data_IF_610450656430
#
_entry.id   IF_610450656430
#
_cell.length_a   1.000
_cell.length_b   1.000
_cell.length_c   1.000
_cell.angle_alpha   90.00
_cell.angle_beta   90.00
_cell.angle_gamma   90.00
#
_symmetry.space_group_name_H-M   'P 1'
#
loop_
_entity.id
_entity.type
_entity.pdbx_description
1 polymer ?
#
# COMPACT_ATOMS: atom_id res chain seq x y z
N UNK A 1 23.61 -20.21 -26.31
CA UNK A 1 23.59 -19.64 -24.66
C UNK A 1 22.48 -19.79 -24.06
N UNK A 2 22.90 -20.85 -23.17
CA UNK A 2 21.62 -21.88 -22.43
C UNK A 2 21.54 -20.50 -21.10
N UNK A 3 19.83 -20.64 -20.81
CA UNK A 3 19.07 -19.35 -19.97
C UNK A 3 19.15 -21.04 -18.91
N UNK A 4 20.11 -19.96 -17.81
CA UNK A 4 19.87 -20.63 -16.72
C UNK A 4 18.68 -20.77 -16.01
N UNK A 5 17.65 -21.15 -16.09
CA UNK A 5 16.07 -21.26 -15.92
C UNK A 5 16.52 -21.56 -14.39
N UNK A 6 16.04 -20.67 -13.74
CA UNK A 6 16.33 -20.84 -11.99
C UNK A 6 15.12 -21.69 -11.69
N UNK A 7 15.45 -22.74 -10.64
CA UNK A 7 14.31 -23.63 -10.31
C UNK A 7 13.01 -23.04 -9.91
N UNK A 8 12.37 -23.44 -9.89
CA UNK A 8 11.10 -22.71 -9.59
C UNK A 8 11.06 -22.20 -8.48
N UNK A 9 11.21 -23.12 -7.45
CA UNK A 9 11.27 -22.15 -5.72
C UNK A 9 12.60 -21.07 -5.96
N UNK A 10 13.51 -21.15 -6.28
CA UNK A 10 14.30 -19.37 -6.64
C UNK A 10 14.00 -18.55 -7.55
N UNK A 11 13.17 -18.94 -8.27
CA UNK A 11 12.76 -17.78 -8.96
C UNK A 11 11.56 -17.09 -8.10
N UNK A 12 10.68 -17.99 -7.05
CA UNK A 12 9.43 -17.84 -6.42
C UNK A 12 10.64 -16.81 -5.17
N UNK A 13 11.58 -17.22 -5.07
CA UNK A 13 12.09 -16.50 -3.87
C UNK A 13 12.29 -14.98 -4.11
N UNK A 14 12.98 -15.17 -5.24
CA UNK A 14 13.28 -13.73 -6.30
C UNK A 14 12.37 -12.26 -6.41
N UNK A 15 10.97 -13.07 -6.48
CA UNK A 15 9.78 -12.50 -7.06
C UNK A 15 9.21 -12.24 -5.29
N UNK A 16 9.21 -12.57 -4.24
CA UNK A 16 8.65 -12.72 -2.60
C UNK A 16 10.33 -11.62 -1.91
N UNK A 17 11.18 -11.44 -3.13
CA UNK A 17 12.18 -11.02 -2.18
C UNK A 17 11.93 -9.30 -1.33
N UNK A 18 10.84 -8.63 -1.99
CA UNK A 18 10.66 -7.15 -2.05
C UNK A 18 8.81 -7.12 -2.69
N UNK A 19 7.88 -7.59 -1.81
CA UNK A 19 6.58 -7.65 -2.26
C UNK A 19 6.29 -5.87 -1.75
N UNK A 20 5.42 -6.00 -1.98
CA UNK A 20 4.22 -4.87 -2.06
C UNK A 20 3.18 -5.44 -1.00
N UNK A 21 2.54 -4.44 0.10
CA UNK A 21 1.34 -5.30 0.66
C UNK A 21 -0.20 -4.14 0.29
N UNK A 22 -1.34 -4.86 0.57
CA UNK A 22 -2.36 -3.80 -0.13
C UNK A 22 -3.13 -3.88 2.07
N UNK A 23 -3.44 -3.05 2.13
CA UNK A 23 -4.40 -2.53 3.38
C UNK A 23 -5.52 -2.19 3.15
N UNK A 24 -6.68 -2.77 4.15
CA UNK A 24 -7.58 -1.94 4.07
C UNK A 24 -7.48 -0.60 5.00
N UNK A 25 -8.36 0.79 4.74
CA UNK A 25 -8.27 1.74 5.91
C UNK A 25 -9.44 1.45 7.18
N UNK A 26 -9.20 -0.02 7.36
CA UNK A 26 -10.32 0.37 8.83
C UNK A 26 -9.76 0.34 9.84
N UNK A 27 -10.21 0.17 11.53
CA UNK A 27 -9.27 0.25 12.62
C UNK A 27 -8.34 -0.56 13.23
N UNK A 28 -8.62 -1.65 12.44
CA UNK A 28 -7.49 -2.61 12.80
C UNK A 28 -6.15 -2.58 11.93
N UNK A 29 -6.06 -1.01 10.80
CA UNK A 29 -5.05 -1.50 10.19
C UNK A 29 -3.67 -0.92 10.94
N UNK A 30 -3.82 -0.14 11.49
CA UNK A 30 -2.40 0.03 12.39
C UNK A 30 -2.00 -0.99 13.35
N UNK A 31 -2.63 -2.37 13.85
CA UNK A 31 -2.43 -3.23 14.55
C UNK A 31 -1.61 -4.39 13.31
N UNK A 32 -2.25 -4.18 11.93
CA UNK A 32 -1.80 -5.27 10.95
C UNK A 32 -0.30 -4.29 10.45
N UNK A 33 -0.19 -3.16 10.56
CA UNK A 33 1.30 -2.71 9.89
C UNK A 33 2.33 -3.43 10.81
N UNK A 34 1.99 -3.46 12.02
CA UNK A 34 3.28 -4.09 12.96
C UNK A 34 3.61 -5.04 12.62
N UNK A 35 3.06 -6.34 11.63
CA UNK A 35 3.54 -7.26 11.24
C UNK A 35 3.97 -7.38 9.94
N UNK A 36 3.75 -5.88 9.17
CA UNK A 36 5.35 -5.82 7.74
C UNK A 36 6.51 -5.72 8.42
N UNK A 37 7.48 -5.34 7.31
CA UNK A 37 8.42 -5.44 7.57
C UNK A 37 8.77 -4.36 7.88
N UNK A 38 9.89 -3.49 7.99
CA UNK A 38 10.07 -1.97 8.04
C UNK A 38 10.25 -1.45 6.98
N UNK A 39 9.68 -0.63 6.79
CA UNK A 39 10.08 0.16 5.33
C UNK A 39 9.01 -0.11 4.23
N UNK A 40 8.24 -0.94 4.94
CA UNK A 40 7.34 -1.79 3.51
C UNK A 40 6.68 -1.12 2.96
N UNK A 41 6.73 -1.11 1.38
CA UNK A 41 5.83 -0.46 0.62
C UNK A 41 4.03 -1.06 0.79
N UNK A 42 3.23 -0.17 1.36
CA UNK A 42 2.03 -0.08 1.68
C UNK A 42 0.85 0.32 0.55
N UNK A 43 0.22 -0.22 -0.30
CA UNK A 43 -0.92 0.35 -0.61
C UNK A 43 -2.09 0.60 0.12
N UNK A 44 -3.00 1.67 -0.18
CA UNK A 44 -4.17 1.28 1.31
C UNK A 44 -5.31 1.25 -0.04
N UNK A 45 -6.20 0.47 0.31
CA UNK A 45 -7.21 0.35 -0.65
C UNK A 45 -8.43 1.71 -0.39
N UNK A 46 -9.15 1.89 -1.18
CA UNK A 46 -10.67 3.11 -1.27
C UNK A 46 -11.18 2.42 -0.87
N UNK A 47 -12.08 2.49 0.37
CA UNK A 47 -13.31 2.40 1.14
C UNK A 47 -14.31 3.21 0.79
N UNK A 48 -15.29 2.41 -0.46
CA UNK A 48 -16.28 3.17 -1.10
C UNK A 48 -17.12 3.28 0.46
N UNK A 49 -17.46 2.87 1.62
CA UNK A 49 -18.16 3.13 3.09
C UNK A 49 -17.96 4.42 3.97
N UNK A 50 -16.34 4.14 4.03
CA UNK A 50 -15.45 5.34 4.56
C UNK A 50 -15.31 6.79 4.15
N UNK A 51 -14.71 6.78 2.44
CA UNK A 51 -14.95 7.67 1.54
C UNK A 51 -13.38 7.92 1.52
N UNK A 52 -12.72 9.13 1.07
CA UNK A 52 -11.00 9.03 0.71
C UNK A 52 -10.44 9.62 1.63
N UNK A 53 -10.91 10.37 2.93
CA UNK A 53 -10.60 10.50 4.56
C UNK A 53 -9.80 9.72 5.11
N UNK A 54 -10.57 7.98 5.48
CA UNK A 54 -9.68 7.01 5.62
C UNK A 54 -8.30 6.46 5.17
N UNK A 55 -8.48 6.78 3.88
CA UNK A 55 -7.61 6.84 3.05
C UNK A 55 -6.27 7.72 3.12
N UNK A 56 -6.72 8.79 3.73
CA UNK A 56 -5.38 9.82 3.60
C UNK A 56 -4.84 10.17 5.01
N UNK A 57 -6.03 9.74 5.71
CA UNK A 57 -5.68 9.49 7.51
C UNK A 57 -4.61 8.58 8.03
N UNK A 58 -4.93 7.19 7.37
CA UNK A 58 -3.33 6.74 7.00
C UNK A 58 -2.50 6.49 6.17
N UNK A 59 -2.41 7.36 5.02
CA UNK A 59 -1.33 7.53 4.87
C UNK A 59 -0.58 8.52 5.25
N UNK A 60 -0.85 9.41 6.05
CA UNK A 60 -0.48 10.54 6.51
C UNK A 60 0.17 9.68 8.20
N UNK A 61 -0.19 9.03 8.73
CA UNK A 61 0.21 7.93 10.06
C UNK A 61 0.95 6.83 9.18
N UNK A 62 0.64 6.21 8.53
CA UNK A 62 1.74 5.31 8.10
C UNK A 62 3.15 5.52 7.16
N UNK A 63 3.04 6.59 6.80
CA UNK A 63 3.99 7.49 6.04
C UNK A 63 5.21 8.18 7.22
N UNK A 64 4.42 8.71 8.52
CA UNK A 64 4.91 8.93 9.64
C UNK A 64 5.74 7.99 10.55
N UNK A 65 5.27 6.68 10.59
CA UNK A 65 5.67 5.28 11.02
C UNK A 65 6.72 5.38 10.16
N UNK A 66 7.07 5.67 9.20
CA UNK A 66 8.58 5.41 8.30
C UNK A 66 8.25 3.70 7.67
N UNK A 67 6.79 3.66 6.71
CA UNK A 67 6.42 2.92 5.40
C UNK A 67 6.45 3.79 4.57
N UNK A 68 6.71 3.14 2.86
CA UNK A 68 6.35 3.85 1.94
C UNK A 68 4.62 3.52 1.02
N UNK A 69 4.05 4.70 1.20
CA UNK A 69 2.61 4.72 1.34
C UNK A 69 2.31 5.06 -0.22
N UNK A 70 1.22 4.25 -0.86
CA UNK A 70 0.43 4.27 -1.94
C UNK A 70 -0.78 4.32 -2.19
N UNK A 71 -1.42 5.55 -1.82
CA UNK A 71 -2.80 5.47 -1.45
C UNK A 71 -3.68 5.12 -3.00
N UNK A 72 -4.81 4.43 -2.95
CA UNK A 72 -5.89 4.30 -3.82
C UNK A 72 -6.64 5.26 -3.99
N UNK A 73 -6.83 6.32 -5.24
CA UNK A 73 -7.66 7.43 -4.93
C UNK A 73 -8.96 6.87 -6.03
N UNK A 74 -10.06 6.59 -6.09
CA UNK A 74 -11.11 6.39 -6.83
C UNK A 74 -11.62 7.93 -7.15
N UNK A 75 -11.13 8.27 -8.56
CA UNK A 75 -11.59 9.36 -9.65
C UNK A 75 -13.05 10.04 -8.75
N UNK A 76 -14.29 8.75 -8.80
CA UNK A 76 -15.77 9.33 -8.85
C UNK A 76 -15.71 9.62 -7.10
N UNK A 77 -14.92 9.81 -6.11
CA UNK A 77 -15.08 10.27 -4.42
C UNK A 77 -14.29 11.68 -4.80
N UNK A 78 -13.41 12.41 -5.98
CA UNK A 78 -12.90 13.64 -5.94
C UNK A 78 -13.99 14.11 -6.42
N UNK A 79 -14.28 14.96 -5.54
CA UNK A 79 -15.51 16.43 -6.01
C UNK A 79 -15.29 17.06 -7.53
N UNK A 80 -13.77 18.08 -7.15
CA UNK A 80 -12.97 18.51 -7.87
C UNK A 80 -11.85 19.20 -7.68
N UNK A 81 -11.11 19.66 -8.17
CA UNK A 81 -9.35 19.75 -8.37
C UNK A 81 -9.03 20.47 -7.25
N UNK A 82 -10.12 21.87 -6.75
CA UNK A 82 -9.28 22.21 -5.34
C UNK A 82 -8.77 21.38 -4.67
N UNK A 83 -9.26 20.41 -3.91
CA UNK A 83 -8.36 19.27 -3.17
C UNK A 83 -7.28 18.44 -3.60
N UNK A 84 -6.60 19.23 -4.45
CA UNK A 84 -5.56 18.55 -5.73
C UNK A 84 -4.36 19.92 -5.43
N UNK A 85 -4.82 20.92 -5.58
CA UNK A 85 -3.78 22.03 -5.39
C UNK A 85 -3.51 22.76 -4.01
N UNK A 86 -2.51 21.81 -3.71
CA UNK A 86 -1.84 22.54 -2.51
C UNK A 86 -0.28 21.64 -2.39
#
# INVERSE_FOLDING_TARGET
MSLDTPTTADGARALLADPRFELMPFDSFGDQMAHLPDGATIAITTSPTLGLGATIDWTEKAAAAGYEIVPHIAARYVEDDDPLDE
#
